data_IF_240111529771
#
_entry.id   IF_240111529771
#
_cell.length_a   1.000
_cell.length_b   1.000
_cell.length_c   1.000
_cell.angle_alpha   90.00
_cell.angle_beta   90.00
_cell.angle_gamma   90.00
#
_symmetry.space_group_name_H-M   'P 1'
#
loop_
_entity.id
_entity.type
_entity.pdbx_description
1 polymer ?
#
# COMPACT_ATOMS: atom_id res chain seq x y z
N UNK A 1 -13.36 -14.45 5.95
CA UNK A 1 -14.85 -14.15 4.85
C UNK A 1 -15.57 -14.53 3.99
N UNK A 2 -15.39 -16.01 4.62
CA UNK A 2 -16.21 -17.21 4.11
C UNK A 2 -17.41 -17.40 5.04
N UNK A 3 -17.62 -16.28 6.16
CA UNK A 3 -18.47 -15.93 7.62
C UNK A 3 -19.61 -15.25 6.48
N UNK A 4 -18.95 -13.86 5.93
CA UNK A 4 -20.12 -13.09 5.19
C UNK A 4 -19.04 -13.02 3.75
N UNK A 5 -19.92 -13.40 2.89
CA UNK A 5 -19.52 -13.54 1.39
C UNK A 5 -19.72 -12.28 0.69
N UNK A 6 -20.25 -11.60 1.28
CA UNK A 6 -20.75 -9.83 1.12
C UNK A 6 -20.52 -9.10 1.79
N UNK A 7 -18.81 -9.22 2.37
CA UNK A 7 -17.58 -8.26 3.39
C UNK A 7 -17.54 -6.99 2.52
N UNK A 8 -17.51 -5.88 3.87
CA UNK A 8 -17.01 -4.32 3.09
C UNK A 8 -15.93 -4.58 2.30
N UNK A 9 -15.33 -3.63 1.27
CA UNK A 9 -14.15 -3.54 0.37
C UNK A 9 -13.43 -3.50 0.99
N UNK A 10 -13.33 -2.56 2.16
CA UNK A 10 -12.09 -1.92 3.06
C UNK A 10 -11.63 -3.07 3.85
N UNK A 11 -12.17 -4.60 3.61
CA UNK A 11 -11.60 -5.31 5.11
C UNK A 11 -10.40 -6.12 4.49
N UNK A 12 -10.51 -5.73 2.78
CA UNK A 12 -9.20 -6.46 1.80
C UNK A 12 -8.18 -5.52 2.33
N UNK A 13 -8.13 -4.45 2.40
CA UNK A 13 -6.95 -3.25 2.94
C UNK A 13 -6.33 -3.45 4.11
N UNK A 14 -7.15 -3.88 5.43
CA UNK A 14 -6.96 -4.17 6.83
C UNK A 14 -6.29 -5.80 6.47
N UNK A 15 -6.88 -6.75 5.84
CA UNK A 15 -6.13 -7.54 5.20
C UNK A 15 -4.81 -7.99 5.08
N UNK A 16 -4.83 -6.73 3.88
CA UNK A 16 -3.23 -6.68 3.09
C UNK A 16 -2.53 -6.00 4.07
N UNK A 17 -2.69 -5.15 5.23
CA UNK A 17 -1.94 -4.59 6.45
C UNK A 17 -1.54 -5.83 6.89
N UNK A 18 -2.67 -6.40 7.24
CA UNK A 18 -2.02 -7.16 8.78
C UNK A 18 -0.77 -9.05 8.22
N UNK A 19 -1.29 -9.17 6.67
CA UNK A 19 -0.15 -9.69 6.11
C UNK A 19 0.64 -9.47 5.91
N UNK A 20 1.33 -7.84 5.54
CA UNK A 20 2.23 -7.31 4.91
C UNK A 20 3.11 -7.49 6.34
N UNK A 21 2.81 -6.91 7.44
CA UNK A 21 3.12 -6.48 9.10
C UNK A 21 3.52 -7.73 9.69
N UNK A 22 3.05 -9.05 9.00
CA UNK A 22 3.64 -10.08 9.44
C UNK A 22 4.24 -10.85 7.96
N UNK A 23 4.97 -9.96 7.49
CA UNK A 23 5.96 -10.08 6.33
C UNK A 23 5.35 -11.62 5.29
N UNK A 24 4.12 -11.56 5.37
CA UNK A 24 3.42 -12.01 3.95
C UNK A 24 3.40 -11.45 2.74
N UNK A 25 4.26 -11.23 1.91
CA UNK A 25 4.02 -10.34 1.16
C UNK A 25 3.51 -10.64 0.30
N UNK A 26 3.21 -12.15 -0.72
CA UNK A 26 2.48 -12.68 -1.68
C UNK A 26 1.17 -12.36 -0.98
N UNK A 27 0.17 -12.32 0.26
CA UNK A 27 -0.88 -12.57 0.58
C UNK A 27 -1.29 -11.31 0.85
N UNK A 28 -0.13 -10.33 1.59
CA UNK A 28 -0.71 -9.14 1.32
C UNK A 28 -0.96 -8.28 -0.32
N UNK A 29 0.15 -9.04 -1.14
CA UNK A 29 0.07 -8.50 -2.47
C UNK A 29 -1.49 -8.93 -3.02
N UNK A 30 -1.92 -9.80 -3.17
CA UNK A 30 -3.47 -10.43 -3.47
C UNK A 30 -4.22 -10.03 -2.48
N UNK A 31 -4.85 -9.35 -1.61
CA UNK A 31 -5.59 -8.82 -0.76
C UNK A 31 -5.50 -7.29 -1.38
N UNK A 32 -4.24 -6.59 -1.04
CA UNK A 32 -4.50 -4.94 -2.25
C UNK A 32 -4.79 -5.14 -3.43
N UNK A 33 -4.84 -6.07 -4.08
CA UNK A 33 -5.19 -6.26 -5.41
C UNK A 33 -6.62 -6.56 -5.84
N UNK A 34 -6.89 -7.19 -4.94
CA UNK A 34 -8.43 -7.55 -4.29
C UNK A 34 -9.25 -6.28 -3.93
N UNK A 35 -8.61 -5.52 -3.13
CA UNK A 35 -9.16 -4.61 -2.44
C UNK A 35 -9.03 -3.07 -3.64
N UNK A 36 -7.96 -2.58 -4.38
CA UNK A 36 -8.20 -2.47 -5.93
C UNK A 36 -8.86 -2.57 -6.65
N UNK A 37 -9.16 -3.67 -7.17
CA UNK A 37 -10.22 -4.36 -7.57
C UNK A 37 -11.92 -4.08 -7.16
N UNK A 38 -11.63 -3.89 -6.50
CA UNK A 38 -13.16 -3.51 -5.27
C UNK A 38 -13.29 -1.81 -5.56
N UNK A 39 -12.21 -0.96 -4.86
CA UNK A 39 -12.03 0.57 -4.68
C UNK A 39 -10.88 0.60 -5.83
N UNK A 40 -11.39 1.07 -6.91
CA UNK A 40 -10.39 1.81 -8.02
C UNK A 40 -9.62 2.88 -7.35
N UNK A 41 -8.29 2.94 -6.94
CA UNK A 41 -7.28 4.15 -6.47
C UNK A 41 -7.38 4.18 -4.81
N UNK A 42 -7.75 2.94 -4.44
CA UNK A 42 -7.36 2.34 -3.10
C UNK A 42 -6.23 1.09 -2.77
N UNK A 43 -5.61 1.09 -2.03
CA UNK A 43 -4.71 0.30 -2.17
C UNK A 43 -3.10 0.17 -3.08
N UNK A 44 -3.50 0.72 -4.41
CA UNK A 44 -2.05 1.33 -4.88
C UNK A 44 -0.88 1.34 -3.93
N UNK A 45 -0.82 2.47 -2.89
CA UNK A 45 0.08 2.73 -2.24
C UNK A 45 0.75 1.41 -0.90
N UNK A 46 0.00 1.07 -0.97
CA UNK A 46 0.56 -0.37 -0.12
C UNK A 46 0.86 -1.35 -1.23
N UNK A 47 0.12 -1.80 -2.14
CA UNK A 47 1.63 -2.25 -3.11
C UNK A 47 2.74 -1.65 -3.45
N UNK A 48 2.76 -0.35 -3.60
CA UNK A 48 4.21 0.09 -3.56
C UNK A 48 5.14 -0.20 -2.66
N UNK A 49 4.88 -0.31 -1.65
CA UNK A 49 5.54 -0.27 0.16
C UNK A 49 6.04 -2.14 -0.42
N UNK A 50 4.49 -2.96 -0.71
CA UNK A 50 4.60 -4.51 -0.58
C UNK A 50 5.39 -4.72 -1.57
N UNK A 51 5.61 -4.38 -2.80
CA UNK A 51 6.38 -4.82 -4.21
C UNK A 51 7.81 -4.36 -3.20
N UNK A 52 8.05 -2.80 -3.12
CA UNK A 52 9.80 -2.27 -2.59
C UNK A 52 10.28 -3.71 -1.16
N UNK A 53 9.54 -3.97 -0.45
CA UNK A 53 9.78 -4.64 0.67
C UNK A 53 9.55 -6.20 0.06
N UNK A 54 9.38 -7.02 -0.72
CA UNK A 54 9.50 -7.98 -1.46
C UNK A 54 10.61 -7.93 -2.48
N UNK A 55 11.32 -7.13 -3.06
CA UNK A 55 12.63 -6.74 -3.70
C UNK A 55 11.84 -7.61 -5.53
N UNK A 56 10.45 -6.18 -5.83
CA UNK A 56 10.01 -6.43 -6.55
C UNK A 56 9.91 -4.91 -7.34
N UNK A 57 10.96 -4.19 -7.30
CA UNK A 57 11.27 -2.72 -7.56
C UNK A 57 10.46 -2.03 -8.85
N UNK A 58 10.61 -3.27 -10.37
CA UNK A 58 9.95 -2.57 -11.16
C UNK A 58 8.19 -2.35 -11.20
N UNK A 59 7.46 -3.64 -10.31
CA UNK A 59 6.68 -3.77 -10.04
C UNK A 59 6.11 -2.25 -9.39
N UNK A 60 6.67 -2.06 -8.17
CA UNK A 60 6.31 -1.16 -7.14
C UNK A 60 6.43 0.68 -7.77
N UNK A 61 7.81 1.24 -9.36
CA UNK A 61 7.23 2.09 -9.83
C UNK A 61 6.14 1.27 -10.72
N UNK A 62 6.04 0.86 -11.31
CA UNK A 62 4.67 0.93 -11.91
C UNK A 62 3.15 1.05 -11.47
N UNK A 63 3.05 0.50 -10.31
CA UNK A 63 1.80 0.44 -9.21
C UNK A 63 2.45 2.73 -8.84
N UNK A 64 3.44 2.58 -8.55
CA UNK A 64 3.50 4.22 -8.08
C UNK A 64 3.00 4.75 -9.19
N UNK A 65 2.88 4.97 -10.67
CA UNK A 65 2.75 5.86 -11.81
C UNK A 65 1.55 5.51 -12.00
N UNK A 66 1.07 4.52 -11.63
CA UNK A 66 -0.83 4.30 -11.58
C UNK A 66 -1.36 5.16 -10.57
N UNK A 67 -1.12 5.30 -8.97
CA UNK A 67 -1.10 5.98 -8.37
C UNK A 67 -0.95 7.07 -8.04
N UNK A 68 0.17 8.02 -9.09
CA UNK A 68 0.26 9.42 -9.28
C UNK A 68 -0.83 9.52 -10.12
N UNK A 69 -1.07 8.80 -11.48
CA UNK A 69 -2.36 8.98 -12.63
C UNK A 69 -3.57 9.12 -11.78
N UNK A 70 -3.67 8.25 -10.76
CA UNK A 70 -5.47 8.63 -10.04
C UNK A 70 -5.28 9.74 -9.22
N UNK A 71 -3.99 9.95 -8.37
CA UNK A 71 -4.12 11.18 -7.38
C UNK A 71 -2.69 11.62 -7.51
N UNK A 72 -3.35 13.09 -8.20
CA UNK A 72 -1.92 13.50 -8.54
C UNK A 72 -1.29 14.29 -7.87
N UNK A 73 -1.77 14.90 -6.62
CA UNK A 73 -1.48 15.17 -5.15
C UNK A 73 -0.98 14.48 -4.20
N UNK A 74 -1.11 13.03 -4.54
CA UNK A 74 -0.31 12.41 -3.67
C UNK A 74 1.35 12.37 -3.22
N UNK A 75 1.63 12.78 -1.74
CA UNK A 75 2.87 12.93 -1.65
C UNK A 75 3.15 11.69 -0.37
N UNK A 76 4.35 11.67 -0.03
CA UNK A 76 4.40 10.86 1.00
C UNK A 76 4.27 11.18 2.47
N UNK A 77 4.49 12.46 2.38
CA UNK A 77 4.31 13.64 3.57
C UNK A 77 2.52 13.43 4.17
N UNK A 78 1.86 13.39 3.11
CA UNK A 78 0.82 13.84 3.09
C UNK A 78 0.24 12.10 3.45
N UNK A 79 0.03 11.08 2.63
CA UNK A 79 0.27 9.51 2.97
C UNK A 79 0.70 9.55 4.73
N UNK A 80 1.64 9.70 4.94
CA UNK A 80 2.55 9.69 6.24
C UNK A 80 1.66 10.31 7.62
N UNK A 81 1.15 11.20 7.30
CA UNK A 81 -0.09 12.06 7.89
C UNK A 81 -1.47 11.71 8.41
N UNK A 82 -1.51 10.52 7.96
CA UNK A 82 -2.82 9.95 7.59
C UNK A 82 -2.60 8.45 8.56
N UNK A 83 -1.37 8.11 8.71
CA UNK A 83 -1.28 6.96 9.40
C UNK A 83 -0.95 6.84 10.90
N UNK A 84 -2.04 6.12 11.31
CA UNK A 84 -1.49 5.98 12.95
C UNK A 84 -0.94 4.42 13.52
N UNK A 85 0.32 5.00 13.16
CA UNK A 85 1.46 3.94 13.97
C UNK A 85 1.30 4.31 15.12
N UNK A 86 2.24 2.82 15.89
CA UNK A 86 2.53 3.04 17.41
C UNK A 86 3.66 2.94 16.88
N UNK A 87 4.23 2.36 15.86
CA UNK A 87 5.75 2.08 15.99
C UNK A 87 6.31 2.97 15.41
N UNK A 88 6.95 4.38 15.56
CA UNK A 88 7.54 5.48 14.79
C UNK A 88 8.83 4.79 13.95
N UNK A 89 9.26 3.70 14.08
CA UNK A 89 10.55 3.22 12.97
C UNK A 89 9.53 2.62 11.62
N UNK A 90 8.70 1.77 11.90
CA UNK A 90 7.83 1.28 11.01
C UNK A 90 7.46 2.34 9.43
N UNK A 91 7.35 3.49 10.58
CA UNK A 91 6.44 4.34 9.51
C UNK A 91 7.47 4.63 8.67
N UNK A 92 9.35 4.86 9.35
CA UNK A 92 10.09 5.02 8.40
C UNK A 92 10.40 4.18 7.64
N UNK A 93 10.54 2.94 8.07
CA UNK A 93 10.55 2.00 6.33
C UNK A 93 10.33 1.92 5.52
N UNK A 94 8.10 2.22 5.73
CA UNK A 94 7.65 3.01 4.50
C UNK A 94 7.98 3.58 3.64
N UNK A 95 8.01 4.77 4.37
CA UNK A 95 8.50 6.33 3.31
C UNK A 95 9.78 6.12 2.74
N UNK A 96 10.57 5.08 3.43
CA UNK A 96 11.89 4.66 2.45
C UNK A 96 11.51 3.81 1.30
N UNK A 97 10.55 3.06 1.45
CA UNK A 97 9.89 2.65 0.60
C UNK A 97 9.28 3.29 -0.36
N UNK A 98 8.43 3.79 -0.49
CA UNK A 98 7.92 4.94 -1.01
C UNK A 98 8.64 6.02 -1.94
N UNK A 99 10.06 6.29 -1.16
CA UNK A 99 10.73 6.90 -1.74
C UNK A 99 11.24 6.00 -2.96
N UNK A 100 11.59 4.96 -2.84
CA UNK A 100 12.30 4.14 -3.46
C UNK A 100 11.89 3.57 -4.92
N UNK A 101 10.04 3.19 -4.69
CA UNK A 101 9.25 2.95 -5.43
C UNK A 101 9.11 4.63 -6.45
N UNK A 102 9.45 5.22 -6.10
CA UNK A 102 9.20 6.85 -7.12
C UNK A 102 8.58 7.98 -6.91
N UNK A 103 7.79 7.64 -5.48
CA UNK A 103 6.97 8.91 -4.85
C UNK A 103 7.46 9.90 -4.71
N UNK A 104 6.68 11.34 -4.98
CA UNK A 104 7.31 12.57 -4.36
C UNK A 104 7.54 12.45 -2.72
N UNK A 105 8.54 13.10 -1.99
CA UNK A 105 8.37 13.22 -0.61
C UNK A 105 7.05 14.08 -0.50
N UNK A 106 6.43 15.61 -0.71
CA UNK A 106 5.67 16.49 -0.55
C UNK A 106 6.97 17.32 0.57
N UNK A 107 6.72 18.74 0.36
CA UNK A 107 7.39 19.68 0.96
C UNK A 107 6.88 20.01 2.23
#
# INVERSE_FOLDING_TARGET
MKLSPKYPGYYLGHLGHAYRLAGHFENAIAAFKAYEARNPGFGLVDLVIAYCQSGRPDLAEQTATRLLSRHPDFTIRRWASTQIRRDPTQLEVEEAALRSGGLPPGD
#
